data_IF_039155481648
#
_entry.id   IF_039155481648
#
_cell.length_a   1.000
_cell.length_b   1.000
_cell.length_c   1.000
_cell.angle_alpha   90.00
_cell.angle_beta   90.00
_cell.angle_gamma   90.00
#
_symmetry.space_group_name_H-M   'P 1'
#
loop_
_entity.id
_entity.type
_entity.pdbx_description
1 polymer ?
#
# COMPACT_ATOMS: atom_id res chain seq x y z
N UNK A 1 39.69 -64.44 -115.23
CA UNK A 1 39.35 -63.29 -114.24
C UNK A 1 38.72 -64.35 -112.86
N UNK A 2 39.03 -64.19 -111.83
CA UNK A 2 38.82 -64.91 -110.04
C UNK A 2 37.48 -65.25 -110.27
N UNK A 3 37.42 -66.78 -110.21
CA UNK A 3 35.94 -67.10 -109.13
C UNK A 3 36.91 -67.53 -107.55
N UNK A 4 36.04 -67.58 -107.11
CA UNK A 4 36.17 -67.58 -105.23
C UNK A 4 36.19 -69.01 -104.77
N UNK A 5 36.91 -69.71 -104.16
CA UNK A 5 36.13 -71.38 -103.54
C UNK A 5 34.90 -71.45 -102.77
N UNK A 6 34.09 -72.04 -102.71
CA UNK A 6 33.28 -72.09 -101.85
C UNK A 6 32.96 -72.13 -100.48
N UNK A 7 34.71 -72.17 -99.88
CA UNK A 7 34.84 -71.83 -98.62
C UNK A 7 35.28 -70.40 -97.93
N UNK A 8 35.73 -69.41 -99.12
CA UNK A 8 35.83 -68.37 -99.08
C UNK A 8 34.57 -67.51 -99.13
N UNK A 9 33.23 -67.68 -99.81
CA UNK A 9 32.15 -67.63 -99.92
C UNK A 9 31.14 -67.66 -98.54
N UNK A 10 31.74 -68.63 -97.79
CA UNK A 10 30.77 -68.84 -96.44
C UNK A 10 31.57 -68.20 -95.42
N UNK A 11 32.94 -68.38 -95.55
CA UNK A 11 33.52 -66.96 -94.85
C UNK A 11 33.42 -65.82 -94.91
N UNK A 12 32.83 -65.22 -95.80
CA UNK A 12 32.56 -63.98 -96.62
C UNK A 12 31.07 -63.64 -95.64
N UNK A 13 30.03 -65.00 -95.69
CA UNK A 13 28.91 -64.77 -95.10
C UNK A 13 29.02 -64.63 -93.50
N UNK A 14 29.73 -65.67 -93.18
CA UNK A 14 30.16 -65.54 -91.85
C UNK A 14 30.82 -64.57 -91.28
N UNK A 15 31.36 -63.47 -91.71
CA UNK A 15 32.38 -62.03 -91.50
C UNK A 15 31.20 -61.30 -91.43
N UNK A 16 30.06 -61.39 -92.75
CA UNK A 16 29.08 -60.14 -92.68
C UNK A 16 27.76 -60.87 -91.70
N UNK A 17 27.71 -61.76 -91.21
CA UNK A 17 27.02 -61.99 -89.58
C UNK A 17 27.51 -61.43 -88.59
N UNK A 18 28.41 -61.35 -88.75
CA UNK A 18 29.37 -61.50 -87.77
C UNK A 18 29.62 -59.71 -87.46
N UNK A 19 29.77 -58.88 -88.60
CA UNK A 19 29.60 -57.42 -88.70
C UNK A 19 28.30 -57.17 -88.77
N UNK A 20 27.42 -57.84 -88.74
CA UNK A 20 25.74 -57.03 -88.62
C UNK A 20 25.54 -57.20 -87.14
N UNK A 21 25.78 -58.70 -86.97
CA UNK A 21 26.11 -59.03 -84.76
C UNK A 21 26.49 -57.73 -84.34
N UNK A 22 27.70 -57.82 -85.00
CA UNK A 22 28.88 -56.13 -84.18
C UNK A 22 27.89 -54.81 -84.13
N UNK A 23 28.01 -54.65 -85.56
CA UNK A 23 26.85 -53.35 -85.51
C UNK A 23 25.78 -52.97 -84.43
N UNK A 24 24.81 -54.35 -84.38
CA UNK A 24 23.59 -54.51 -83.51
C UNK A 24 23.91 -54.05 -81.94
N UNK A 25 25.25 -54.57 -81.94
CA UNK A 25 25.93 -54.63 -80.49
C UNK A 25 26.47 -53.32 -80.06
N UNK A 26 26.66 -52.63 -81.03
CA UNK A 26 27.54 -51.06 -81.19
C UNK A 26 26.13 -50.17 -81.49
N UNK A 27 25.48 -50.44 -82.03
CA UNK A 27 23.97 -49.56 -81.97
C UNK A 27 23.33 -49.58 -80.38
N UNK A 28 23.18 -50.85 -79.83
CA UNK A 28 22.84 -50.32 -78.29
C UNK A 28 23.75 -50.23 -77.52
N UNK A 29 24.80 -49.99 -77.76
CA UNK A 29 25.92 -49.94 -76.57
C UNK A 29 26.06 -47.86 -76.94
N UNK A 30 25.62 -47.65 -78.26
CA UNK A 30 25.11 -46.22 -78.54
C UNK A 30 23.86 -46.10 -77.90
N UNK A 31 22.72 -46.43 -77.53
CA UNK A 31 21.57 -46.30 -76.99
C UNK A 31 21.53 -45.95 -75.60
N UNK A 32 22.41 -47.01 -75.09
CA UNK A 32 22.86 -47.35 -74.09
C UNK A 32 23.73 -45.87 -73.35
N UNK A 33 24.74 -45.89 -74.32
CA UNK A 33 25.77 -44.36 -73.35
C UNK A 33 24.86 -43.17 -73.60
N UNK A 34 23.91 -43.05 -74.53
CA UNK A 34 22.90 -41.90 -74.81
C UNK A 34 22.09 -41.76 -73.76
N UNK A 35 21.09 -42.65 -72.85
CA UNK A 35 20.30 -42.95 -72.12
C UNK A 35 21.41 -42.36 -70.72
N UNK A 36 22.21 -43.31 -70.35
CA UNK A 36 23.69 -43.03 -69.08
C UNK A 36 23.94 -41.35 -69.35
N UNK A 37 23.94 -40.38 -70.10
CA UNK A 37 24.42 -38.98 -70.54
C UNK A 37 23.21 -38.65 -70.14
N UNK A 38 21.94 -38.59 -70.80
CA UNK A 38 21.30 -38.31 -69.36
C UNK A 38 20.74 -37.94 -68.96
N UNK A 39 20.73 -39.79 -67.76
CA UNK A 39 20.83 -39.97 -66.65
C UNK A 39 21.79 -38.96 -65.84
N UNK A 40 23.14 -38.86 -66.33
CA UNK A 40 24.30 -38.04 -65.61
C UNK A 40 23.70 -36.77 -65.92
N UNK A 41 23.28 -35.98 -66.85
CA UNK A 41 22.97 -34.18 -67.10
C UNK A 41 21.35 -34.50 -65.98
N UNK A 42 20.85 -35.08 -66.11
CA UNK A 42 19.86 -34.92 -64.74
C UNK A 42 20.20 -35.31 -63.27
N UNK A 43 21.33 -36.23 -63.15
CA UNK A 43 21.88 -36.16 -61.46
C UNK A 43 22.70 -35.28 -61.40
N UNK A 44 23.56 -34.52 -62.08
CA UNK A 44 23.94 -32.92 -62.06
C UNK A 44 23.17 -31.90 -61.60
N UNK A 45 22.48 -31.47 -62.36
CA UNK A 45 20.72 -30.92 -62.01
C UNK A 45 20.95 -30.83 -60.72
N UNK A 46 20.25 -31.92 -60.67
CA UNK A 46 19.98 -32.87 -58.99
C UNK A 46 20.83 -32.22 -58.15
N UNK A 47 22.38 -32.57 -58.22
CA UNK A 47 23.17 -31.91 -56.92
C UNK A 47 23.59 -30.38 -57.27
N UNK A 48 23.05 -29.80 -58.19
CA UNK A 48 23.69 -28.42 -58.00
C UNK A 48 22.45 -28.15 -57.31
N UNK A 49 20.84 -28.52 -57.49
CA UNK A 49 20.07 -28.14 -56.64
C UNK A 49 20.23 -28.10 -55.33
N UNK A 50 20.75 -29.83 -54.83
CA UNK A 50 20.94 -30.30 -53.99
C UNK A 50 21.64 -29.27 -52.94
N UNK A 51 22.70 -28.68 -54.07
CA UNK A 51 23.93 -27.83 -53.54
C UNK A 51 23.40 -26.25 -52.37
N UNK A 52 22.63 -26.09 -53.59
CA UNK A 52 21.37 -24.60 -53.50
C UNK A 52 20.36 -24.86 -52.06
N UNK A 53 20.10 -26.02 -51.72
CA UNK A 53 19.19 -26.00 -50.75
C UNK A 53 20.20 -26.33 -49.47
N UNK A 54 21.27 -26.93 -49.78
CA UNK A 54 22.28 -27.37 -48.50
C UNK A 54 22.77 -25.82 -48.12
N UNK A 55 23.08 -24.51 -49.01
CA UNK A 55 23.55 -23.92 -48.41
C UNK A 55 22.54 -22.74 -48.12
N UNK A 56 21.11 -23.00 -48.49
CA UNK A 56 19.98 -22.07 -48.19
C UNK A 56 20.10 -22.15 -46.13
N UNK A 57 20.18 -24.18 -46.10
CA UNK A 57 19.88 -24.64 -45.14
C UNK A 57 21.25 -24.06 -43.73
N UNK A 58 21.91 -24.05 -44.40
CA UNK A 58 23.32 -23.59 -43.36
C UNK A 58 22.94 -22.28 -42.80
N UNK A 59 22.75 -21.60 -43.85
CA UNK A 59 22.11 -19.85 -43.44
C UNK A 59 20.76 -20.24 -42.50
N UNK A 60 20.19 -20.88 -42.60
CA UNK A 60 18.82 -20.53 -41.65
C UNK A 60 19.27 -21.44 -40.48
N UNK A 61 20.31 -22.60 -40.33
CA UNK A 61 20.55 -23.03 -39.37
C UNK A 61 21.22 -21.90 -38.29
N UNK A 62 22.28 -21.34 -39.01
CA UNK A 62 23.19 -20.33 -38.39
C UNK A 62 22.20 -19.44 -37.17
N UNK A 63 21.31 -18.62 -38.33
CA UNK A 63 20.14 -17.42 -37.91
C UNK A 63 19.28 -18.27 -36.45
N UNK A 64 19.13 -19.34 -36.46
CA UNK A 64 18.53 -20.07 -35.59
C UNK A 64 19.12 -20.40 -34.45
N UNK A 65 20.49 -21.01 -34.46
CA UNK A 65 21.40 -20.59 -33.19
C UNK A 65 21.26 -19.25 -32.57
N UNK A 66 21.48 -18.20 -33.76
CA UNK A 66 21.61 -16.95 -32.81
C UNK A 66 20.34 -16.56 -32.01
N UNK A 67 19.28 -16.67 -33.12
CA UNK A 67 17.72 -16.17 -32.57
C UNK A 67 17.67 -17.03 -31.27
N UNK A 68 17.46 -18.39 -30.73
CA UNK A 68 17.87 -19.49 -29.97
C UNK A 68 18.77 -19.05 -28.92
N UNK A 69 19.64 -18.89 -28.93
CA UNK A 69 20.69 -17.95 -27.89
C UNK A 69 20.22 -17.03 -27.46
N UNK A 70 20.09 -15.56 -28.19
CA UNK A 70 19.46 -14.26 -28.05
C UNK A 70 18.25 -14.66 -26.95
N UNK A 71 17.22 -15.22 -27.50
CA UNK A 71 16.26 -15.39 -27.14
C UNK A 71 16.63 -16.33 -25.76
N UNK A 72 17.42 -16.93 -25.48
CA UNK A 72 17.78 -17.57 -23.91
C UNK A 72 18.67 -16.99 -23.25
N UNK A 73 19.38 -15.89 -23.64
CA UNK A 73 19.93 -15.16 -23.26
C UNK A 73 18.74 -13.96 -22.57
N UNK A 74 17.92 -13.75 -23.19
CA UNK A 74 16.99 -12.82 -22.36
C UNK A 74 15.70 -13.06 -21.47
N UNK A 75 15.58 -14.48 -21.28
CA UNK A 75 14.99 -15.04 -20.28
C UNK A 75 15.45 -15.36 -18.96
N UNK A 76 16.70 -15.35 -19.31
CA UNK A 76 17.60 -15.88 -17.92
C UNK A 76 17.75 -14.06 -17.46
N UNK A 77 17.92 -13.36 -18.33
CA UNK A 77 17.93 -11.54 -18.12
C UNK A 77 16.52 -11.29 -17.21
N UNK A 78 15.51 -11.76 -17.67
CA UNK A 78 14.40 -11.12 -17.27
C UNK A 78 14.05 -11.86 -15.92
N UNK A 79 14.79 -13.49 -15.89
CA UNK A 79 14.70 -13.67 -14.59
C UNK A 79 15.40 -13.15 -13.28
N UNK A 80 16.46 -12.82 -13.40
CA UNK A 80 17.26 -12.10 -12.76
C UNK A 80 16.62 -10.94 -12.14
N UNK A 81 15.61 -10.08 -13.03
CA UNK A 81 14.97 -8.67 -13.17
C UNK A 81 14.05 -9.31 -12.15
N UNK A 82 12.83 -9.77 -12.32
CA UNK A 82 11.72 -10.81 -11.20
C UNK A 82 12.30 -10.65 -9.98
N UNK A 83 13.53 -11.83 -10.23
CA UNK A 83 14.28 -11.84 -8.93
C UNK A 83 14.67 -11.09 -7.74
N UNK A 84 14.99 -9.63 -8.79
CA UNK A 84 14.98 -8.47 -7.73
C UNK A 84 13.99 -7.94 -7.37
N UNK A 85 13.38 -7.52 -8.29
CA UNK A 85 11.63 -7.28 -8.12
C UNK A 85 11.04 -7.89 -7.02
N UNK A 86 10.82 -9.10 -7.07
CA UNK A 86 10.87 -9.83 -5.49
C UNK A 86 11.12 -9.50 -4.36
N UNK A 87 12.38 -9.14 -4.32
CA UNK A 87 13.41 -8.64 -3.28
C UNK A 87 13.02 -7.40 -2.93
N UNK A 88 12.54 -5.97 -3.72
CA UNK A 88 11.84 -5.37 -3.77
C UNK A 88 10.55 -5.09 -2.64
N UNK A 89 9.38 -5.75 -3.72
CA UNK A 89 8.72 -6.12 -3.29
C UNK A 89 8.06 -6.98 -1.66
N UNK A 90 9.51 -7.83 -0.99
CA UNK A 90 9.51 -7.60 0.09
C UNK A 90 9.95 -6.91 1.00
N UNK A 91 10.65 -5.82 0.72
CA UNK A 91 10.82 -4.38 1.79
C UNK A 91 9.63 -3.96 1.46
N UNK A 92 8.73 -3.72 0.21
CA UNK A 92 7.71 -3.27 0.34
C UNK A 92 6.40 -3.88 1.53
N UNK A 93 6.09 -5.32 1.14
CA UNK A 93 5.60 -5.87 2.46
C UNK A 93 6.18 -5.33 3.86
N UNK A 94 7.03 -5.84 3.97
CA UNK A 94 7.63 -5.09 5.25
C UNK A 94 7.16 -4.21 5.85
N UNK A 95 7.24 -2.75 4.88
CA UNK A 95 6.64 -1.72 5.35
C UNK A 95 5.42 -1.22 5.27
N UNK A 96 4.40 -1.87 4.35
CA UNK A 96 3.20 -2.10 4.49
C UNK A 96 2.26 -2.77 5.88
N UNK A 97 3.24 -4.02 6.43
CA UNK A 97 2.62 -4.31 7.52
C UNK A 97 3.01 -3.74 8.84
N UNK A 98 4.02 -2.71 8.76
CA UNK A 98 4.27 -1.93 9.93
C UNK A 98 3.21 -1.01 9.71
N UNK A 99 2.99 -0.17 8.29
CA UNK A 99 2.09 0.45 8.70
C UNK A 99 0.76 0.37 8.69
N UNK A 100 0.30 -0.61 8.45
CA UNK A 100 -0.58 -0.94 9.02
C UNK A 100 -1.23 -1.49 10.52
N UNK A 101 0.14 -1.84 11.18
CA UNK A 101 -0.11 -2.33 12.43
C UNK A 101 0.23 -0.90 12.99
N UNK A 102 0.91 0.08 13.02
CA UNK A 102 0.67 1.88 13.05
C UNK A 102 -0.37 2.25 13.19
N UNK A 103 -0.89 2.13 11.92
CA UNK A 103 -2.36 2.90 11.84
C UNK A 103 -3.40 1.76 13.15
N UNK A 104 -3.68 0.41 13.07
CA UNK A 104 -4.11 -0.05 13.84
C UNK A 104 -4.02 0.49 15.18
N UNK A 105 -2.84 0.86 15.60
CA UNK A 105 -2.35 1.15 17.05
C UNK A 105 -3.09 2.60 16.96
N UNK A 106 -2.60 3.82 16.17
CA UNK A 106 -3.26 4.65 15.92
C UNK A 106 -4.96 5.02 16.11
N UNK A 107 -5.95 4.06 15.64
CA UNK A 107 -6.90 3.82 15.46
C UNK A 107 -7.64 3.34 16.84
N UNK A 108 -6.83 2.21 17.69
CA UNK A 108 -7.15 1.44 19.12
C UNK A 108 -6.74 3.17 20.04
N UNK A 109 -6.14 4.00 19.76
CA UNK A 109 -5.38 5.52 20.55
C UNK A 109 -6.93 6.35 20.66
N UNK A 110 -7.18 6.31 19.66
CA UNK A 110 -8.36 7.39 19.06
C UNK A 110 -9.63 6.70 19.90
N UNK A 111 -10.04 5.69 19.54
CA UNK A 111 -11.19 5.31 20.40
C UNK A 111 -11.35 5.17 21.76
N UNK A 112 -9.64 4.99 22.56
CA UNK A 112 -9.45 5.04 24.23
C UNK A 112 -9.47 6.55 24.32
N UNK A 113 -9.41 7.56 23.57
CA UNK A 113 -9.21 8.72 24.25
C UNK A 113 -10.35 9.19 23.88
N UNK A 114 -11.54 8.96 22.70
CA UNK A 114 -12.84 9.25 22.72
C UNK A 114 -13.25 8.54 24.57
N UNK A 115 -13.58 7.56 24.39
CA UNK A 115 -13.90 6.80 25.86
C UNK A 115 -13.55 7.67 27.09
N UNK A 116 -12.59 8.19 27.66
CA UNK A 116 -11.87 9.10 28.09
C UNK A 116 -12.58 10.19 28.40
N UNK A 117 -12.60 10.63 27.29
CA UNK A 117 -13.29 12.22 27.11
C UNK A 117 -14.73 11.98 27.72
N UNK A 118 -15.37 10.78 27.39
CA UNK A 118 -17.30 10.38 27.24
C UNK A 118 -17.35 10.50 29.09
N UNK A 119 -15.83 9.45 29.83
CA UNK A 119 -16.02 9.36 30.65
C UNK A 119 -16.21 10.46 31.99
N UNK A 120 -14.87 12.13 31.08
CA UNK A 120 -14.88 13.19 31.72
C UNK A 120 -16.01 14.10 31.60
N UNK A 121 -16.78 13.57 30.58
CA UNK A 121 -17.78 14.29 30.71
C UNK A 121 -19.26 13.67 31.37
N UNK A 122 -19.23 12.70 31.62
CA UNK A 122 -20.54 12.07 32.52
C UNK A 122 -19.94 12.41 33.81
N UNK A 123 -18.62 12.86 34.43
CA UNK A 123 -18.23 13.15 35.48
C UNK A 123 -18.79 14.41 35.68
N UNK A 124 -18.82 15.01 34.76
CA UNK A 124 -18.97 16.60 34.18
C UNK A 124 -20.26 16.70 34.37
N UNK A 125 -21.27 15.91 34.20
CA UNK A 125 -22.26 16.39 34.53
C UNK A 125 -22.87 16.01 35.93
N UNK A 126 -22.37 14.82 36.78
CA UNK A 126 -22.61 15.45 38.28
C UNK A 126 -22.21 16.36 38.80
N UNK A 127 -21.46 17.55 38.21
CA UNK A 127 -21.48 18.89 38.99
C UNK A 127 -22.11 19.58 38.38
N UNK A 128 -23.41 19.44 38.44
CA UNK A 128 -24.41 20.31 38.07
C UNK A 128 -24.67 20.48 40.03
N UNK A 129 -24.52 20.02 40.87
CA UNK A 129 -24.85 19.84 42.03
C UNK A 129 -24.74 21.17 42.95
N UNK A 130 -23.35 22.13 42.54
CA UNK A 130 -22.45 23.14 43.06
C UNK A 130 -23.36 24.93 43.05
N UNK A 131 -24.60 24.68 42.43
CA UNK A 131 -25.31 25.68 41.82
C UNK A 131 -26.32 25.33 42.78
N UNK A 132 -27.27 23.94 42.86
CA UNK A 132 -28.19 23.76 43.88
C UNK A 132 -27.95 23.71 45.35
N UNK A 133 -26.50 23.45 45.49
CA UNK A 133 -26.52 23.27 46.71
C UNK A 133 -26.21 24.73 47.64
N UNK A 134 -25.25 25.35 46.68
CA UNK A 134 -25.36 27.32 47.10
C UNK A 134 -27.07 27.56 46.65
N UNK A 135 -27.77 27.66 46.00
CA UNK A 135 -28.72 27.83 46.27
C UNK A 135 -29.54 27.23 47.43
N UNK A 136 -29.41 26.69 48.14
CA UNK A 136 -30.42 26.15 49.40
C UNK A 136 -29.17 26.47 50.14
N UNK A 137 -28.34 26.69 50.47
CA UNK A 137 -27.35 27.50 51.37
C UNK A 137 -27.38 28.65 51.36
N UNK A 138 -27.35 29.48 50.36
CA UNK A 138 -27.45 31.43 50.11
C UNK A 138 -29.17 31.39 50.92
N UNK A 139 -30.01 30.62 50.60
CA UNK A 139 -31.38 31.04 50.84
C UNK A 139 -31.36 30.51 52.44
N UNK A 140 -30.87 29.71 53.32
CA UNK A 140 -30.58 29.23 54.72
C UNK A 140 -29.96 30.76 54.91
N UNK A 141 -28.69 30.99 54.42
CA UNK A 141 -27.71 32.32 54.80
C UNK A 141 -28.96 33.68 54.54
N UNK A 142 -29.88 34.04 53.98
CA UNK A 142 -30.42 35.33 53.64
C UNK A 142 -32.08 35.15 54.81
N UNK A 143 -32.29 33.70 55.23
CA UNK A 143 -33.07 33.67 56.42
C UNK A 143 -32.29 34.19 57.74
N UNK A 144 -31.04 33.72 57.95
CA UNK A 144 -30.85 34.20 59.19
C UNK A 144 -30.12 35.31 59.06
N UNK A 145 -30.04 35.91 58.06
CA UNK A 145 -29.69 37.79 58.00
C UNK A 145 -30.44 38.12 58.61
N UNK A 146 -31.64 38.06 58.21
CA UNK A 146 -33.35 38.73 58.15
C UNK A 146 -33.54 38.59 59.33
N UNK A 147 -33.46 37.61 59.96
CA UNK A 147 -33.66 36.98 61.57
C UNK A 147 -32.68 38.02 62.10
N UNK A 148 -31.30 38.49 61.99
CA UNK A 148 -30.23 39.04 62.99
C UNK A 148 -30.52 40.68 62.28
N UNK A 149 -30.94 41.21 61.39
CA UNK A 149 -31.73 42.31 60.88
C UNK A 149 -32.59 42.84 62.16
N UNK A 150 -33.81 42.03 61.91
CA UNK A 150 -34.98 42.39 62.71
C UNK A 150 -34.38 42.43 64.44
N UNK A 151 -33.62 41.17 64.98
CA UNK A 151 -32.65 41.60 66.56
C UNK A 151 -32.12 43.11 66.46
N UNK A 152 -31.20 42.99 64.99
CA UNK A 152 -30.32 44.63 65.51
C UNK A 152 -31.47 45.73 65.56
N UNK A 153 -32.66 45.71 64.57
CA UNK A 153 -33.99 46.81 65.15
C UNK A 153 -34.05 46.91 66.17
N UNK A 154 -34.83 45.74 66.73
CA UNK A 154 -35.14 45.52 68.69
C UNK A 154 -34.02 46.50 69.20
N UNK A 155 -32.50 46.19 69.25
CA UNK A 155 -31.59 46.96 70.05
C UNK A 155 -31.46 48.10 70.23
N UNK A 156 -31.62 48.86 68.75
CA UNK A 156 -31.61 50.47 68.26
C UNK A 156 -33.11 50.78 68.74
N UNK A 157 -33.84 50.30 68.75
CA UNK A 157 -35.06 50.82 69.62
C UNK A 157 -35.01 50.63 71.49
N UNK A 158 -34.64 49.52 71.85
CA UNK A 158 -33.91 49.76 73.39
C UNK A 158 -33.05 50.13 73.40
N UNK A 159 -32.02 50.52 72.84
CA UNK A 159 -31.16 52.01 73.18
C UNK A 159 -31.51 53.25 73.13
N UNK A 160 -32.35 53.77 72.29
CA UNK A 160 -33.63 54.87 72.07
C UNK A 160 -33.75 54.66 73.35
N UNK A 161 -35.13 54.04 73.70
CA UNK A 161 -35.96 53.86 75.27
C UNK A 161 -34.60 53.92 76.26
N UNK A 162 -33.22 53.22 76.56
CA UNK A 162 -32.47 53.43 77.06
C UNK A 162 -31.89 55.25 77.49
N UNK A 163 -31.85 55.68 76.14
CA UNK A 163 -31.42 56.98 75.97
C UNK A 163 -32.17 57.91 76.65
N UNK A 164 -33.62 57.79 76.23
CA UNK A 164 -34.72 58.82 77.00
C UNK A 164 -35.32 58.62 78.29
N UNK A 165 -34.95 57.46 78.37
CA UNK A 165 -35.28 57.14 79.70
C UNK A 165 -34.16 57.81 80.67
N UNK A 166 -32.87 57.59 80.17
CA UNK A 166 -32.00 57.58 81.41
C UNK A 166 -31.65 59.56 81.28
N UNK A 167 -32.18 60.18 80.06
CA UNK A 167 -31.99 61.31 80.04
C UNK A 167 -33.04 62.20 81.13
N UNK A 168 -34.37 61.08 81.13
CA UNK A 168 -35.62 61.76 81.57
C UNK A 168 -35.24 61.83 83.27
N UNK A 169 -34.64 60.46 83.37
CA UNK A 169 -34.04 59.86 85.05
C UNK A 169 -32.79 61.27 85.83
N UNK A 170 -32.22 61.36 84.56
CA UNK A 170 -31.02 62.48 84.97
C UNK A 170 -31.61 63.97 84.97
N UNK A 171 -32.54 64.51 84.52
CA UNK A 171 -33.67 65.71 84.56
C UNK A 171 -33.87 65.70 85.74
N UNK A 172 -34.68 64.83 86.33
CA UNK A 172 -35.59 64.38 87.71
C UNK A 172 -35.05 64.30 88.62
N UNK A 173 -33.95 63.70 88.66
CA UNK A 173 -32.60 63.26 89.83
C UNK A 173 -32.16 65.00 89.74
N UNK A 174 -31.69 65.76 88.88
CA UNK A 174 -30.99 67.37 88.87
C UNK A 174 -31.91 68.10 89.63
N UNK A 175 -33.17 68.03 89.51
CA UNK A 175 -34.48 68.50 90.39
C UNK A 175 -34.50 68.71 91.98
N UNK A 176 -34.17 67.10 92.84
CA UNK A 176 -33.52 67.28 93.90
C UNK A 176 -32.77 68.19 94.79
N UNK A 177 -31.92 68.44 93.42
CA UNK A 177 -30.79 69.72 94.40
C UNK A 177 -29.47 68.68 94.80
N UNK A 178 -29.12 69.11 95.77
CA UNK A 178 -27.92 68.15 96.60
C UNK A 178 -28.00 66.85 96.78
N UNK A 179 -29.34 66.21 97.13
CA UNK A 179 -29.56 64.88 97.07
C UNK A 179 -29.64 64.35 95.96
N UNK A 180 -29.72 64.64 95.16
CA UNK A 180 -29.89 64.50 93.35
C UNK A 180 -28.89 63.33 92.58
N UNK A 181 -27.34 64.14 93.16
CA UNK A 181 -26.39 64.34 92.51
C UNK A 181 -26.09 62.64 92.23
N UNK A 182 -25.96 61.72 93.06
CA UNK A 182 -25.77 60.45 93.00
C UNK A 182 -26.67 59.34 92.22
N UNK A 183 -27.81 59.98 91.74
CA UNK A 183 -28.59 59.47 90.69
C UNK A 183 -28.58 60.31 89.47
N UNK A 184 -28.44 61.44 89.32
CA UNK A 184 -27.48 61.71 88.04
C UNK A 184 -26.52 61.41 87.34
N UNK A 185 -25.20 60.93 88.43
CA UNK A 185 -24.38 60.25 87.47
C UNK A 185 -24.55 58.81 87.64
N UNK A 186 -25.66 58.44 87.89
CA UNK A 186 -25.94 57.04 87.57
C UNK A 186 -26.55 56.95 86.51
N UNK A 187 -27.68 58.00 86.25
CA UNK A 187 -28.37 58.21 85.11
C UNK A 187 -27.55 58.54 83.62
N UNK A 188 -26.65 59.45 84.11
CA UNK A 188 -25.63 59.79 82.91
C UNK A 188 -24.54 58.58 82.79
N UNK A 189 -24.18 57.66 83.51
CA UNK A 189 -23.94 56.37 83.31
C UNK A 189 -24.65 55.31 82.10
N UNK A 190 -25.88 55.53 82.61
CA UNK A 190 -27.23 54.37 82.21
C UNK A 190 -27.00 55.55 80.42
N UNK A 191 -26.72 56.69 80.26
CA UNK A 191 -26.99 57.35 79.02
C UNK A 191 -25.63 56.88 78.47
N UNK A 192 -24.18 56.76 78.96
CA UNK A 192 -23.45 56.45 78.31
C UNK A 192 -23.32 54.89 78.34
N UNK A 193 -23.58 54.02 78.73
CA UNK A 193 -24.17 52.55 78.34
C UNK A 193 -25.18 52.53 77.32
N UNK A 194 -25.79 53.35 76.79
CA UNK A 194 -26.96 53.56 75.93
C UNK A 194 -26.03 53.74 74.88
N UNK A 195 -24.82 55.09 74.25
CA UNK A 195 -24.44 54.97 73.36
C UNK A 195 -23.22 54.14 72.68
N UNK A 196 -23.08 53.35 73.58
CA UNK A 196 -22.11 51.68 73.58
C UNK A 196 -22.98 51.16 73.42
N UNK A 197 -23.83 50.78 73.39
CA UNK A 197 -25.08 49.87 73.36
C UNK A 197 -25.12 50.11 71.58
N UNK A 198 -25.63 51.24 71.53
CA UNK A 198 -25.79 52.07 69.62
C UNK A 198 -24.66 51.75 68.83
N UNK A 199 -23.67 52.25 69.73
CA UNK A 199 -22.29 51.78 68.10
C UNK A 199 -22.33 50.35 68.09
N UNK A 200 -22.41 49.27 68.80
CA UNK A 200 -22.51 47.84 68.61
C UNK A 200 -23.65 47.47 67.81
N UNK A 201 -24.82 47.84 68.05
CA UNK A 201 -25.80 47.31 67.06
C UNK A 201 -25.56 47.95 66.04
N UNK A 202 -25.15 49.71 65.68
CA UNK A 202 -24.82 49.99 64.13
C UNK A 202 -23.76 49.10 63.38
N UNK A 203 -22.66 49.06 64.38
CA UNK A 203 -21.60 47.89 63.89
C UNK A 203 -22.07 46.52 63.41
N UNK A 204 -22.72 45.77 63.90
CA UNK A 204 -23.82 44.39 63.71
C UNK A 204 -24.43 44.66 62.48
N UNK A 205 -25.07 45.77 62.53
CA UNK A 205 -25.86 46.60 60.92
C UNK A 205 -25.07 46.43 59.73
N UNK A 206 -23.88 47.15 59.82
CA UNK A 206 -22.53 47.10 58.85
C UNK A 206 -21.97 46.15 58.41
N UNK A 207 -21.98 45.02 59.11
CA UNK A 207 -21.60 43.57 59.06
C UNK A 207 -22.72 42.80 58.66
N UNK A 208 -23.87 42.86 59.32
CA UNK A 208 -24.83 42.05 58.22
C UNK A 208 -24.92 42.06 56.90
N UNK A 209 -24.85 43.90 56.46
CA UNK A 209 -24.90 44.36 55.16
C UNK A 209 -23.72 43.62 54.62
N UNK A 210 -22.78 43.63 54.69
CA UNK A 210 -21.16 43.06 54.27
C UNK A 210 -21.64 41.70 54.32
N UNK A 211 -21.87 41.36 54.92
CA UNK A 211 -22.19 39.93 54.75
C UNK A 211 -23.49 39.31 53.73
N UNK A 212 -24.39 40.25 53.85
CA UNK A 212 -25.14 39.72 52.09
C UNK A 212 -24.51 40.61 50.68
N UNK A 213 -23.75 41.52 50.99
CA UNK A 213 -22.68 41.59 49.55
C UNK A 213 -21.90 40.70 49.57
N UNK A 214 -21.55 40.05 50.59
CA UNK A 214 -20.62 38.69 50.28
C UNK A 214 -21.32 37.69 49.56
N UNK A 215 -22.73 37.26 50.16
CA UNK A 215 -23.38 36.37 49.98
C UNK A 215 -23.79 36.55 48.42
N UNK A 216 -24.02 38.07 48.03
CA UNK A 216 -24.60 38.60 46.73
C UNK A 216 -23.46 37.68 45.13
N UNK A 217 -22.31 38.41 46.06
CA UNK A 217 -21.26 37.89 45.11
C UNK A 217 -20.41 36.70 45.16
N UNK A 218 -21.05 35.64 45.68
CA UNK A 218 -20.73 34.24 45.79
C UNK A 218 -21.63 33.74 45.23
N UNK A 219 -23.01 33.60 45.09
CA UNK A 219 -23.89 33.22 43.86
C UNK A 219 -23.47 33.74 42.42
N UNK A 220 -23.19 34.97 42.63
CA UNK A 220 -22.46 35.39 40.94
C UNK A 220 -21.69 34.98 40.71
N UNK A 221 -20.54 34.61 41.24
CA UNK A 221 -19.66 33.96 41.02
C UNK A 221 -19.48 32.24 41.22
N UNK A 222 -20.69 31.83 41.64
CA UNK A 222 -20.91 30.34 41.20
C UNK A 222 -21.98 30.17 40.08
N UNK A 223 -22.66 31.22 39.56
CA UNK A 223 -23.67 31.43 38.04
C UNK A 223 -22.20 31.40 37.06
N UNK A 224 -21.42 32.11 37.28
CA UNK A 224 -20.27 32.66 36.59
C UNK A 224 -19.66 30.74 36.49
N UNK A 225 -19.16 30.60 37.23
CA UNK A 225 -18.56 29.21 36.98
C UNK A 225 -19.56 27.97 36.28
N UNK A 226 -21.10 27.98 36.80
CA UNK A 226 -21.78 26.77 36.33
C UNK A 226 -21.71 27.56 35.13
N UNK A 227 -21.25 28.50 34.08
CA UNK A 227 -22.01 28.47 32.71
C UNK A 227 -20.54 28.50 31.94
N UNK A 228 -19.30 28.74 32.72
CA UNK A 228 -18.09 28.08 32.16
C UNK A 228 -18.07 26.94 32.14
N UNK A 229 -18.68 26.24 33.08
CA UNK A 229 -18.38 24.20 33.22
C UNK A 229 -19.23 23.67 32.06
N UNK A 230 -20.69 24.13 31.99
CA UNK A 230 -21.39 24.07 30.88
C UNK A 230 -20.83 24.51 29.32
N UNK A 231 -20.04 25.18 29.02
CA UNK A 231 -19.48 25.67 27.79
C UNK A 231 -17.98 24.52 27.79
N UNK A 232 -17.32 24.15 28.46
CA UNK A 232 -16.28 23.17 29.08
C UNK A 232 -16.65 21.81 28.62
N UNK A 233 -17.83 21.27 29.16
CA UNK A 233 -18.61 20.10 28.91
C UNK A 233 -19.17 20.24 27.34
N UNK A 234 -19.60 21.28 26.99
CA UNK A 234 -19.71 21.26 25.42
C UNK A 234 -18.95 21.04 24.33
N UNK A 235 -17.35 21.88 24.61
CA UNK A 235 -16.29 21.61 24.22
C UNK A 235 -15.78 20.28 24.31
N UNK A 236 -15.98 19.35 24.90
CA UNK A 236 -15.35 18.14 25.78
C UNK A 236 -16.23 17.16 24.26
N UNK A 237 -17.28 17.44 24.12
CA UNK A 237 -18.31 16.53 23.21
C UNK A 237 -18.38 17.21 22.07
N UNK A 238 -17.96 18.22 21.74
CA UNK A 238 -17.35 18.37 20.35
C UNK A 238 -15.91 17.66 19.81
N UNK A 239 -14.74 17.68 20.97
CA UNK A 239 -13.53 16.53 20.60
C UNK A 239 -14.17 15.63 20.47
N UNK A 240 -14.79 14.50 21.67
CA UNK A 240 -15.43 13.19 21.47
C UNK A 240 -16.11 13.26 19.89
N UNK A 241 -16.85 13.88 19.63
CA UNK A 241 -17.36 13.57 17.70
C UNK A 241 -16.17 13.71 16.88
N UNK A 242 -15.28 14.59 17.19
CA UNK A 242 -13.77 14.89 16.49
C UNK A 242 -13.34 13.38 16.58
N UNK A 243 -12.79 12.97 17.65
CA UNK A 243 -12.48 11.69 17.63
C UNK A 243 -13.16 10.80 16.66
N UNK A 244 -14.53 10.77 17.26
CA UNK A 244 -15.16 9.40 16.18
C UNK A 244 -15.13 9.72 14.63
N UNK A 245 -15.07 10.93 14.19
CA UNK A 245 -14.68 11.26 12.67
C UNK A 245 -13.73 11.11 12.57
N UNK A 246 -12.20 11.03 13.27
CA UNK A 246 -11.11 11.09 12.88
C UNK A 246 -10.74 9.98 12.81
N UNK A 247 -11.54 9.01 13.37
CA UNK A 247 -11.61 7.44 13.49
C UNK A 247 -12.02 6.83 12.12
N UNK A 248 -13.15 6.97 11.56
CA UNK A 248 -14.04 7.18 10.52
C UNK A 248 -12.90 7.32 8.90
N UNK A 249 -12.64 8.31 9.18
CA UNK A 249 -11.38 8.96 8.34
C UNK A 249 -10.56 8.40 7.95
N UNK A 250 -9.73 7.49 9.31
CA UNK A 250 -8.66 6.68 9.16
C UNK A 250 -9.26 5.60 8.67
N UNK A 251 -10.10 4.76 9.13
CA UNK A 251 -10.58 3.84 8.90
C UNK A 251 -11.00 3.61 7.22
N UNK A 252 -11.20 4.89 6.64
CA UNK A 252 -11.49 4.32 4.88
C UNK A 252 -10.54 5.05 4.38
N UNK A 253 -8.93 4.86 4.70
CA UNK A 253 -7.96 5.63 4.43
C UNK A 253 -7.56 3.93 3.57
N UNK A 254 -7.32 4.24 1.93
CA UNK A 254 -7.13 3.12 1.31
C UNK A 254 -5.78 2.04 1.43
N UNK A 255 -4.98 2.33 2.52
CA UNK A 255 -4.12 1.91 2.97
C UNK A 255 -4.08 0.32 3.25
N UNK A 256 -5.44 -0.07 4.12
CA UNK A 256 -5.83 -1.27 3.63
C UNK A 256 -5.90 -1.62 2.64
N UNK A 257 -5.75 -1.81 1.69
CA UNK A 257 -5.89 -2.23 0.46
C UNK A 257 -3.96 -2.84 -0.43
N UNK A 258 -3.35 -2.13 0.52
CA UNK A 258 -1.50 -2.35 0.23
C UNK A 258 -1.25 -3.31 0.12
N UNK A 259 -1.28 -4.37 1.79
CA UNK A 259 -1.02 -6.00 1.86
C UNK A 259 -1.58 -6.32 1.33
N UNK A 260 -2.81 -6.48 0.51
CA UNK A 260 -3.58 -7.83 -0.45
C UNK A 260 -3.21 -7.41 -2.08
N UNK A 261 -2.82 -6.19 -2.63
CA UNK A 261 -1.86 -6.00 -3.54
C UNK A 261 -0.78 -5.92 -3.37
N UNK A 262 0.15 -6.18 -2.73
CA UNK A 262 1.41 -6.37 -2.35
C UNK A 262 1.31 -7.80 -2.55
N UNK A 263 0.66 -8.51 -1.87
CA UNK A 263 0.74 -10.46 -2.28
C UNK A 263 0.00 -10.53 -3.55
N UNK A 264 -0.74 -9.65 -3.94
CA UNK A 264 -0.91 -10.71 -5.66
C UNK A 264 0.26 -10.38 -6.35
N UNK A 265 0.67 -8.93 -6.26
CA UNK A 265 1.69 -8.81 -7.33
C UNK A 265 2.98 -9.72 -6.86
N UNK A 266 3.28 -10.21 -5.98
CA UNK A 266 4.26 -11.31 -5.30
C UNK A 266 3.51 -12.67 -5.90
N UNK A 267 3.05 -13.03 -5.96
CA UNK A 267 2.37 -14.22 -6.33
C UNK A 267 2.41 -14.41 -7.61
N UNK A 268 1.82 -13.24 -8.42
CA UNK A 268 2.35 -13.27 -9.60
C UNK A 268 3.81 -13.45 -10.36
N UNK A 269 4.33 -12.69 -9.17
CA UNK A 269 5.70 -12.51 -9.75
C UNK A 269 6.64 -13.63 -9.73
N UNK A 270 6.11 -14.46 -8.29
CA UNK A 270 6.96 -16.10 -8.27
C UNK A 270 6.34 -16.75 -9.46
N UNK A 271 4.76 -17.14 -10.20
CA UNK A 271 4.37 -17.26 -11.10
C UNK A 271 5.42 -17.06 -11.74
N UNK A 272 5.60 -15.68 -12.45
CA UNK A 272 6.35 -15.19 -14.39
C UNK A 272 7.52 -16.07 -14.12
N UNK A 273 8.52 -16.06 -12.24
CA UNK A 273 9.94 -16.74 -12.37
C UNK A 273 9.59 -17.89 -13.09
N UNK A 274 8.55 -18.52 -12.31
CA UNK A 274 8.48 -20.25 -12.66
C UNK A 274 8.28 -20.41 -13.99
N UNK A 275 7.69 -19.80 -14.53
CA UNK A 275 7.39 -19.73 -16.30
C UNK A 275 9.08 -19.50 -16.95
N UNK A 276 9.57 -18.76 -16.60
CA UNK A 276 10.54 -18.32 -17.38
C UNK A 276 11.82 -18.80 -17.16
N UNK A 277 11.93 -19.82 -15.78
CA UNK A 277 12.90 -20.55 -16.00
C UNK A 277 12.40 -22.30 -16.72
N UNK A 278 10.98 -22.68 -16.96
CA UNK A 278 10.55 -23.28 -17.65
C UNK A 278 11.05 -23.22 -19.28
N UNK A 279 10.71 -21.61 -19.28
CA UNK A 279 10.70 -21.12 -20.83
C UNK A 279 13.09 -21.14 -21.03
N UNK A 280 13.67 -21.38 -20.07
CA UNK A 280 14.75 -21.37 -20.06
C UNK A 280 15.30 -22.43 -20.67
N UNK A 281 14.55 -23.66 -19.59
CA UNK A 281 15.23 -24.88 -20.25
C UNK A 281 14.53 -25.83 -21.68
N UNK A 282 13.52 -25.00 -22.34
CA UNK A 282 12.53 -24.87 -23.57
C UNK A 282 13.88 -24.75 -24.81
N UNK A 283 14.54 -23.38 -24.24
CA UNK A 283 15.50 -22.75 -25.11
C UNK A 283 16.72 -23.78 -25.35
N UNK A 284 17.00 -24.34 -23.76
CA UNK A 284 18.42 -24.92 -23.58
C UNK A 284 18.36 -26.67 -24.56
N UNK A 285 16.82 -26.93 -24.29
CA UNK A 285 16.60 -28.10 -25.47
C UNK A 285 16.81 -27.31 -26.65
N UNK A 286 16.35 -26.15 -26.96
CA UNK A 286 16.07 -26.49 -28.88
C UNK A 286 17.57 -25.74 -29.28
N UNK A 287 18.45 -25.48 -28.73
CA UNK A 287 20.00 -25.48 -28.86
C UNK A 287 20.54 -26.28 -28.61
N UNK A 288 20.08 -27.74 -27.89
CA UNK A 288 21.10 -28.47 -28.61
C UNK A 288 20.15 -29.30 -29.63
N UNK A 289 18.70 -29.89 -29.95
CA UNK A 289 18.49 -29.92 -31.15
C UNK A 289 19.35 -29.47 -32.50
N UNK A 290 18.91 -27.74 -32.44
CA UNK A 290 19.42 -27.07 -33.29
C UNK A 290 21.17 -27.63 -33.79
N UNK A 291 21.70 -27.56 -32.17
CA UNK A 291 23.17 -28.19 -32.64
C UNK A 291 23.14 -29.53 -33.24
N UNK A 292 22.29 -30.42 -32.58
CA UNK A 292 22.45 -31.69 -33.50
C UNK A 292 22.05 -31.61 -34.96
N UNK A 293 20.75 -30.72 -35.58
CA UNK A 293 20.61 -30.80 -36.50
C UNK A 293 21.63 -29.85 -37.81
N UNK A 294 22.70 -29.20 -37.09
CA UNK A 294 23.59 -28.63 -37.94
C UNK A 294 24.80 -29.60 -37.89
N UNK A 295 24.93 -30.67 -37.27
CA UNK A 295 25.81 -31.92 -36.69
C UNK A 295 25.62 -32.63 -38.50
N UNK A 296 24.26 -33.02 -38.30
CA UNK A 296 23.28 -33.80 -39.30
C UNK A 296 23.69 -33.36 -40.81
N UNK A 297 23.73 -32.02 -41.29
CA UNK A 297 23.55 -31.09 -42.22
C UNK A 297 24.86 -31.14 -42.85
N UNK A 298 26.02 -30.89 -41.87
CA UNK A 298 27.43 -31.11 -42.56
C UNK A 298 27.65 -32.80 -42.92
N UNK A 299 27.33 -33.44 -42.47
CA UNK A 299 27.83 -34.94 -42.77
C UNK A 299 26.63 -35.04 -44.38
N UNK A 300 25.45 -34.36 -43.91
CA UNK A 300 24.67 -34.71 -45.82
C UNK A 300 25.71 -33.84 -46.76
N UNK A 301 26.11 -32.79 -46.33
CA UNK A 301 27.36 -31.84 -47.27
C UNK A 301 28.24 -32.59 -47.88
N UNK A 302 28.90 -33.26 -46.69
CA UNK A 302 30.31 -34.11 -46.86
C UNK A 302 29.81 -35.16 -47.96
N UNK A 303 28.81 -36.26 -48.35
CA UNK A 303 27.88 -36.85 -48.73
C UNK A 303 27.48 -36.24 -50.06
N UNK A 304 27.57 -34.96 -50.12
CA UNK A 304 26.97 -34.28 -51.46
C UNK A 304 28.03 -34.45 -52.14
N UNK A 305 29.38 -33.16 -51.75
CA UNK A 305 30.25 -33.81 -52.39
C UNK A 305 31.14 -34.84 -52.83
N UNK A 306 31.02 -35.78 -52.04
CA UNK A 306 31.06 -37.18 -52.48
C UNK A 306 30.22 -37.85 -53.75
N UNK A 307 28.76 -37.22 -53.54
CA UNK A 307 28.20 -37.83 -54.78
C UNK A 307 28.57 -36.53 -56.48
N UNK A 308 28.78 -35.21 -55.94
CA UNK A 308 29.13 -34.70 -57.32
C UNK A 308 30.83 -35.10 -57.77
N UNK A 309 31.95 -35.41 -56.62
CA UNK A 309 33.16 -36.42 -57.23
C UNK A 309 32.75 -38.02 -57.99
N UNK A 310 31.67 -38.38 -57.92
CA UNK A 310 31.45 -39.50 -58.42
C UNK A 310 30.28 -39.66 -59.92
N UNK A 311 29.86 -38.55 -59.63
CA UNK A 311 28.94 -38.18 -60.66
C UNK A 311 30.08 -37.47 -61.64
N UNK A 312 30.78 -36.52 -61.42
CA UNK A 312 32.19 -36.01 -62.72
C UNK A 312 33.21 -37.51 -62.93
N UNK A 313 33.20 -38.49 -61.89
CA UNK A 313 33.90 -40.01 -62.66
C UNK A 313 33.40 -40.63 -63.57
N UNK A 314 31.81 -40.43 -63.66
CA UNK A 314 30.81 -40.80 -64.42
C UNK A 314 30.78 -40.34 -65.99
N UNK A 315 30.73 -38.60 -65.47
CA UNK A 315 31.12 -38.15 -66.56
C UNK A 315 32.18 -38.73 -67.64
N UNK A 316 33.29 -38.68 -66.95
CA UNK A 316 34.23 -38.47 -67.60
C UNK A 316 34.58 -40.05 -68.41
N UNK A 317 34.00 -41.34 -67.97
CA UNK A 317 33.69 -42.86 -68.06
C UNK A 317 32.68 -42.81 -69.43
N UNK A 318 31.74 -41.91 -69.30
CA UNK A 318 30.92 -41.87 -70.44
C UNK A 318 31.46 -40.97 -71.69
N UNK A 319 32.19 -39.78 -71.51
CA UNK A 319 33.06 -39.07 -72.27
C UNK A 319 34.20 -40.28 -73.27
N UNK A 320 34.66 -41.28 -72.63
CA UNK A 320 35.86 -41.77 -72.96
C UNK A 320 35.18 -43.21 -73.64
N UNK A 321 34.36 -43.60 -73.35
CA UNK A 321 33.24 -44.98 -74.19
C UNK A 321 32.46 -44.30 -75.27
N UNK A 322 32.15 -42.91 -75.32
CA UNK A 322 31.71 -42.51 -76.45
C UNK A 322 32.67 -42.28 -77.60
N UNK A 323 33.84 -42.04 -76.97
CA UNK A 323 35.10 -41.41 -77.72
C UNK A 323 35.28 -42.87 -78.08
N UNK A 324 35.12 -43.97 -77.81
CA UNK A 324 35.44 -45.16 -78.78
C UNK A 324 34.46 -46.08 -79.53
N UNK A 325 32.92 -45.63 -79.32
CA UNK A 325 32.44 -46.39 -80.04
C UNK A 325 32.02 -45.11 -81.67
N UNK A 326 32.60 -44.00 -81.42
CA UNK A 326 32.23 -43.01 -82.47
C UNK A 326 33.74 -43.01 -83.82
N UNK A 327 34.71 -44.26 -83.20
CA UNK A 327 35.78 -44.63 -83.92
C UNK A 327 35.31 -45.48 -85.04
#
# INVERSE_FOLDING_TARGET
MFGKSKKQEELEQEMLLKQAEADKYLKKLSEVTDKMRLVQKETEAGIVTMEGSQSELDSQMAKLLETVSAAAGEAKRQNAKNRELLKEIGVLADRAEKTEGSYQRSVEGIYRREKELLEMIDQGRKLTSPKEVLELAATGMRQEMEEMEQRIGEMEEMENQMGVLSLNAAIEAGRLGEEGVQFVEAAEKVRDLSGKYHQSASFMAEKMKKMEERLMEAETQVLYLTQIWNEHNSRLEKAAEGFGTFAGRLEATESRNLVPQIRAVTESLEQSIGDSETVSKQYDTAQDVVGQAGKTFRKQQETLNSLRRKAKEVEEWLRAVGAEIGR
#
